data_IF_127023469486
#
_entry.id   IF_127023469486
#
_cell.length_a   1.000
_cell.length_b   1.000
_cell.length_c   1.000
_cell.angle_alpha   90.00
_cell.angle_beta   90.00
_cell.angle_gamma   90.00
#
_symmetry.space_group_name_H-M   'P 1'
#
loop_
_entity.id
_entity.type
_entity.pdbx_description
1 polymer ?
#
# COMPACT_ATOMS: atom_id res chain seq x y z
N UNK A 1 -12.44 17.19 17.77
CA UNK A 1 -12.74 16.54 16.89
C UNK A 1 -11.87 16.03 15.50
N UNK A 2 -11.36 16.67 15.05
CA UNK A 2 -10.88 15.97 13.51
C UNK A 2 -10.12 15.06 13.79
N UNK A 3 -9.50 14.60 15.10
CA UNK A 3 -8.44 13.41 15.47
C UNK A 3 -9.57 12.07 15.73
N UNK A 4 -11.01 12.89 16.53
CA UNK A 4 -11.43 11.54 17.19
C UNK A 4 -12.17 10.77 15.56
N UNK A 5 -12.67 11.83 14.99
CA UNK A 5 -13.74 11.54 13.51
C UNK A 5 -12.86 10.77 12.69
N UNK A 6 -11.33 10.51 12.62
CA UNK A 6 -10.60 10.11 11.86
C UNK A 6 -10.14 8.90 12.78
N UNK A 7 -9.95 8.60 13.87
CA UNK A 7 -9.85 7.40 14.68
C UNK A 7 -11.37 6.56 14.31
N UNK A 8 -12.35 7.00 14.88
CA UNK A 8 -13.41 5.92 14.47
C UNK A 8 -13.58 5.55 13.05
N UNK A 9 -13.20 6.78 12.33
CA UNK A 9 -13.43 6.24 10.49
C UNK A 9 -12.33 4.55 10.20
N UNK A 10 -11.44 4.42 11.01
CA UNK A 10 -10.35 3.62 10.71
C UNK A 10 -10.58 2.47 11.38
N UNK A 11 -11.48 2.32 12.85
CA UNK A 11 -11.96 1.76 13.77
C UNK A 11 -12.92 0.89 13.12
N UNK A 12 -13.84 1.74 12.06
CA UNK A 12 -14.94 1.32 11.41
C UNK A 12 -14.56 0.47 9.67
N UNK A 13 -13.23 1.12 9.14
CA UNK A 13 -12.51 0.06 7.95
C UNK A 13 -11.97 -0.89 9.15
N UNK A 14 -11.75 -1.36 9.89
CA UNK A 14 -11.11 -2.24 10.66
C UNK A 14 -12.19 -3.51 10.69
N UNK A 15 -12.79 -2.92 11.09
CA UNK A 15 -14.50 -4.22 10.98
C UNK A 15 -15.31 -4.37 10.02
N UNK A 16 -15.09 -3.43 8.75
CA UNK A 16 -16.23 -4.14 7.57
C UNK A 16 -15.11 -3.36 6.54
N UNK A 17 -13.91 -4.00 6.65
CA UNK A 17 -13.57 -4.34 5.18
C UNK A 17 -12.35 -5.38 5.15
N UNK A 18 -13.07 -6.44 4.96
CA UNK A 18 -11.73 -7.68 4.49
C UNK A 18 -10.79 -7.35 3.88
N UNK A 19 -9.56 -7.14 4.42
CA UNK A 19 -7.83 -7.31 4.19
C UNK A 19 -7.60 -8.08 3.63
N UNK A 20 -7.06 -9.01 2.91
CA UNK A 20 -6.15 -10.45 2.56
C UNK A 20 -5.45 -9.81 1.58
N UNK A 21 -3.93 -9.70 2.98
CA UNK A 21 -2.85 -9.63 2.63
C UNK A 21 -1.93 -10.35 3.26
N UNK A 22 -0.31 -10.78 3.00
CA UNK A 22 0.23 -11.59 3.93
C UNK A 22 0.63 -11.05 4.75
N UNK A 23 0.41 -10.02 5.26
CA UNK A 23 0.69 -9.06 6.73
C UNK A 23 -0.77 -8.78 6.67
N UNK A 24 -0.78 -8.71 8.23
CA UNK A 24 -2.34 -8.25 8.72
C UNK A 24 -1.94 -6.77 8.86
N UNK A 25 -3.08 -5.99 7.83
CA UNK A 25 -3.20 -4.47 8.11
C UNK A 25 -4.23 -4.19 9.05
N UNK A 26 -3.79 -2.88 10.08
CA UNK A 26 -4.08 -2.72 11.00
C UNK A 26 -4.45 -0.70 10.81
N UNK A 27 -5.82 -0.49 10.29
CA UNK A 27 -5.97 0.26 10.02
C UNK A 27 -5.70 1.70 11.22
N UNK A 28 -5.95 1.74 11.86
CA UNK A 28 -5.35 2.66 12.94
C UNK A 28 -3.98 2.36 13.95
N UNK A 29 -3.05 2.69 12.73
CA UNK A 29 -2.01 2.32 13.56
C UNK A 29 -0.99 3.33 12.80
N UNK A 30 0.94 3.52 13.31
CA UNK A 30 1.37 3.89 12.94
C UNK A 30 2.00 3.72 11.63
N UNK A 31 2.45 4.92 10.61
CA UNK A 31 3.00 4.81 9.41
C UNK A 31 4.47 4.62 9.44
N UNK A 32 5.03 4.31 8.46
CA UNK A 32 6.76 4.17 8.18
C UNK A 32 7.35 5.20 8.60
N UNK A 33 6.80 6.37 7.82
CA UNK A 33 6.96 7.91 7.89
C UNK A 33 6.23 9.03 7.91
N UNK A 34 5.11 8.51 7.93
CA UNK A 34 3.78 9.77 8.07
C UNK A 34 3.13 10.41 9.28
N UNK A 35 3.84 9.47 10.45
CA UNK A 35 3.32 9.31 11.58
C UNK A 35 1.68 8.24 11.66
N UNK A 36 0.87 8.70 12.32
CA UNK A 36 -0.34 8.35 12.47
C UNK A 36 -1.43 8.36 10.85
N UNK A 37 -2.00 7.31 10.64
CA UNK A 37 -2.99 7.02 9.56
C UNK A 37 -3.58 7.68 9.76
N UNK A 38 -4.09 8.57 8.68
CA UNK A 38 -5.16 9.38 8.29
C UNK A 38 -5.41 9.37 7.27
N UNK A 39 -7.01 8.93 6.98
CA UNK A 39 -8.27 8.94 5.90
C UNK A 39 -8.39 10.25 5.35
N UNK A 40 -7.45 10.52 4.73
CA UNK A 40 -7.93 11.81 3.61
C UNK A 40 -9.18 11.94 2.71
N UNK A 41 -9.85 11.46 2.12
CA UNK A 41 -10.80 10.95 1.43
C UNK A 41 -11.29 10.01 0.93
N UNK A 42 -12.38 9.88 0.72
CA UNK A 42 -13.11 8.27 0.39
C UNK A 42 -14.43 8.71 -0.60
N UNK A 43 -14.94 7.86 -1.79
CA UNK A 43 -15.70 7.66 -2.29
C UNK A 43 -16.10 6.99 -3.45
N UNK A 44 -17.05 6.47 -4.43
CA UNK A 44 -17.26 5.44 -4.81
C UNK A 44 -17.75 5.73 -6.32
N UNK A 45 -17.17 4.75 -7.07
CA UNK A 45 -16.71 4.60 -7.88
C UNK A 45 -16.94 3.69 -9.22
N UNK A 46 -17.58 3.51 -10.34
CA UNK A 46 -17.64 2.39 -11.08
C UNK A 46 -16.56 2.22 -12.22
N UNK A 47 -16.13 1.07 -12.05
CA UNK A 47 -15.34 0.66 -12.64
C UNK A 47 -15.40 0.31 -14.14
N UNK A 48 -14.95 1.17 -15.29
CA UNK A 48 -15.44 1.46 -16.26
C UNK A 48 -15.31 0.19 -17.01
N UNK A 49 -14.08 -0.67 -16.72
CA UNK A 49 -14.00 -2.14 -17.19
C UNK A 49 -14.77 -3.45 -16.37
N UNK A 50 -16.40 -3.07 -16.79
CA UNK A 50 -16.59 -4.45 -16.19
C UNK A 50 -18.26 -4.13 -14.97
N UNK A 51 -18.34 -2.80 -15.64
CA UNK A 51 -19.35 -1.75 -14.87
C UNK A 51 -19.36 -2.36 -13.28
N UNK A 52 -18.27 -1.99 -12.43
CA UNK A 52 -18.59 -2.70 -10.99
C UNK A 52 -18.49 -1.67 -10.00
N UNK A 53 -19.35 -1.50 -9.00
CA UNK A 53 -19.23 -0.31 -8.00
C UNK A 53 -18.09 -0.98 -6.97
N UNK A 54 -17.88 0.52 -6.41
CA UNK A 54 -16.68 0.25 -6.05
C UNK A 54 -16.53 1.38 -4.95
N UNK A 55 -15.63 1.19 -4.29
CA UNK A 55 -15.37 2.61 -2.75
C UNK A 55 -13.62 2.56 -2.68
N UNK A 56 -12.80 3.77 -2.91
CA UNK A 56 -12.13 4.21 -2.49
C UNK A 56 -11.55 4.85 -1.24
N UNK A 57 -11.19 4.34 -0.93
CA UNK A 57 -10.38 4.91 0.32
C UNK A 57 -8.86 5.73 0.03
N UNK A 58 -8.78 6.83 0.38
CA UNK A 58 -7.74 7.40 0.24
C UNK A 58 -6.55 8.13 1.75
N UNK A 59 -5.90 7.48 2.15
CA UNK A 59 -5.00 7.94 3.33
C UNK A 59 -3.61 8.10 2.68
N UNK A 60 -3.16 8.61 4.38
CA UNK A 60 -1.43 9.71 3.80
C UNK A 60 -0.37 8.50 3.22
N UNK A 61 -0.67 7.30 3.24
CA UNK A 61 0.58 6.29 2.87
C UNK A 61 -0.01 5.66 1.93
N UNK A 62 -1.39 5.20 1.55
CA UNK A 62 -1.50 4.42 0.46
C UNK A 62 -3.11 4.57 0.03
N UNK A 63 -3.18 4.36 -1.09
CA UNK A 63 -4.99 4.14 -1.99
C UNK A 63 -5.58 3.09 -1.91
N UNK A 64 -6.47 2.58 -1.18
CA UNK A 64 -7.25 1.55 -0.76
C UNK A 64 -8.10 1.33 -2.06
N UNK A 65 -8.47 0.42 -2.97
CA UNK A 65 -9.84 0.21 -3.43
C UNK A 65 -10.90 -0.80 -2.91
N UNK A 66 -12.22 -1.04 -2.18
CA UNK A 66 -12.36 -2.47 -2.46
C UNK A 66 -14.31 -2.08 -2.72
N UNK A 67 -14.54 -3.73 -3.16
CA UNK A 67 -15.78 -3.66 -3.58
C UNK A 67 -16.99 -4.19 -2.06
N UNK A 68 -18.27 -4.05 -2.39
CA UNK A 68 -19.13 -4.53 -1.61
C UNK A 68 -19.03 -6.30 -2.06
N UNK A 69 -19.19 -6.45 -0.46
CA UNK A 69 -19.20 -8.29 -0.46
C UNK A 69 -20.60 -8.58 -1.00
N UNK A 70 -21.91 -8.00 -0.61
CA UNK A 70 -22.86 -8.20 -1.14
C UNK A 70 -22.81 -8.03 -2.41
N UNK A 71 -23.34 -8.88 -3.38
CA UNK A 71 -23.69 -8.57 -5.30
C UNK A 71 -24.69 -7.96 -5.00
N UNK A 72 -25.82 -7.70 -4.48
CA UNK A 72 -27.51 -7.07 -4.90
C UNK A 72 -27.28 -5.29 -4.15
N UNK A 73 -25.86 -5.03 -4.00
CA UNK A 73 -26.36 -3.56 -3.35
C UNK A 73 -25.73 -2.65 -4.66
N UNK A 74 -26.93 -1.70 -4.62
CA UNK A 74 -26.74 -0.81 -5.49
C UNK A 74 -25.94 0.47 -5.34
N UNK A 75 -25.50 1.26 -6.46
CA UNK A 75 -24.87 2.49 -5.99
C UNK A 75 -25.18 3.57 -5.57
N UNK A 76 -26.84 3.46 -4.99
CA UNK A 76 -27.24 4.56 -3.94
C UNK A 76 -27.40 3.66 -2.43
N UNK A 77 -27.21 2.73 -2.24
CA UNK A 77 -27.27 2.02 -1.05
C UNK A 77 -25.19 1.82 -0.74
N UNK A 78 -24.20 1.54 -1.79
CA UNK A 78 -22.98 1.39 -1.83
C UNK A 78 -22.16 2.69 -0.76
N UNK A 79 -22.84 2.57 0.62
CA UNK A 79 -22.37 3.99 1.65
C UNK A 79 -21.25 3.09 2.75
N UNK A 80 -20.22 3.86 2.52
CA UNK A 80 -18.87 3.71 3.64
C UNK A 80 -19.58 4.19 5.23
N UNK A 81 -19.41 3.64 5.90
CA UNK A 81 -19.47 3.82 7.49
C UNK A 81 -21.22 3.49 7.70
N UNK A 82 -21.48 2.35 7.34
CA UNK A 82 -23.06 1.81 7.45
C UNK A 82 -22.69 0.21 8.01
N UNK A 83 -23.49 -0.46 7.96
CA UNK A 83 -23.26 -1.57 7.92
C UNK A 83 -22.78 -2.50 6.89
N UNK A 84 -22.71 -1.72 5.87
CA UNK A 84 -22.23 -2.92 4.95
C UNK A 84 -20.89 -2.95 4.84
N UNK A 85 -20.70 -4.63 3.98
CA UNK A 85 -19.28 -5.13 4.27
C UNK A 85 -18.92 -4.86 3.09
N UNK A 86 -17.29 -4.78 2.76
CA UNK A 86 -16.74 -4.65 1.58
C UNK A 86 -15.30 -5.71 1.86
N UNK A 87 -14.68 -5.85 0.37
CA UNK A 87 -13.67 -6.57 0.74
C UNK A 87 -12.51 -5.94 -0.30
N UNK A 88 -11.10 -6.01 0.14
CA UNK A 88 -10.32 -5.90 -1.08
C UNK A 88 -10.61 -6.08 -2.27
N UNK A 89 -10.42 -5.17 -3.24
CA UNK A 89 -10.53 -5.23 -4.76
C UNK A 89 -9.14 -6.14 -5.27
N UNK A 90 -8.23 -5.12 -4.47
CA UNK A 90 -7.09 -5.62 -4.89
C UNK A 90 -5.72 -4.85 -3.84
N UNK A 91 -4.27 -5.11 -3.77
CA UNK A 91 -3.18 -4.82 -2.97
C UNK A 91 -3.57 -3.33 -3.16
N UNK A 92 -3.55 -2.49 -1.89
CA UNK A 92 -3.57 -1.18 -1.66
C UNK A 92 -2.28 -0.81 -2.47
N UNK A 93 -2.49 0.81 -2.82
CA UNK A 93 -1.41 1.75 -3.76
C UNK A 93 -0.83 2.62 -2.77
N UNK A 94 0.49 1.92 -2.94
CA UNK A 94 1.26 2.95 -1.99
C UNK A 94 1.72 4.20 -3.21
N UNK A 95 1.70 4.98 -2.34
CA UNK A 95 1.29 6.93 -2.95
C UNK A 95 2.94 6.44 -3.51
N UNK A 96 3.51 6.32 -3.08
CA UNK A 96 5.24 6.39 -4.10
C UNK A 96 5.10 5.69 -5.34
N UNK A 97 4.34 4.49 -5.52
CA UNK A 97 4.33 3.66 -6.62
C UNK A 97 2.93 4.03 -8.05
N UNK A 98 1.95 5.04 -7.29
CA UNK A 98 1.17 5.44 -8.15
C UNK A 98 0.91 6.64 -9.17
N UNK A 99 0.57 6.56 -10.42
CA UNK A 99 -0.02 8.17 -11.01
C UNK A 99 -1.34 7.99 -10.92
N UNK A 100 -1.66 9.29 -11.65
CA UNK A 100 -3.19 9.49 -11.81
C UNK A 100 -3.11 10.51 -12.66
N UNK A 101 -3.75 10.18 -13.72
CA UNK A 101 -4.50 11.63 -14.77
C UNK A 101 -6.16 11.05 -15.14
N UNK A 102 -6.46 12.26 -15.57
CA UNK A 102 -7.56 12.23 -16.16
C UNK A 102 -7.76 11.36 -17.47
N UNK A 103 -8.91 10.82 -17.25
CA UNK A 103 -9.14 9.76 -18.58
C UNK A 103 -9.95 10.10 -19.69
N UNK A 104 -8.92 9.88 -21.05
CA UNK A 104 -9.47 10.69 -22.20
C UNK A 104 -11.36 10.55 -22.42
N UNK A 105 -11.23 12.01 -22.69
CA UNK A 105 -12.87 12.12 -22.68
C UNK A 105 -13.68 11.77 -23.77
N UNK A 106 -13.30 11.59 -24.98
CA UNK A 106 -13.33 10.83 -26.44
C UNK A 106 -13.71 9.32 -26.22
N UNK A 107 -13.45 8.89 -24.78
CA UNK A 107 -13.13 7.55 -24.75
C UNK A 107 -14.30 6.71 -23.55
N UNK A 108 -14.35 8.25 -22.50
CA UNK A 108 -14.82 7.60 -21.20
C UNK A 108 -15.81 8.41 -21.34
N UNK A 109 -15.92 9.73 -21.05
CA UNK A 109 -16.53 10.62 -20.81
C UNK A 109 -15.78 11.55 -19.65
N UNK A 110 -16.59 12.62 -19.38
CA UNK A 110 -15.56 13.93 -18.58
C UNK A 110 -15.38 13.35 -17.34
N UNK A 111 -16.34 12.34 -16.47
CA UNK A 111 -16.02 12.17 -15.11
C UNK A 111 -15.35 11.06 -15.04
N UNK A 112 -14.16 10.55 -15.49
CA UNK A 112 -13.62 9.50 -15.25
C UNK A 112 -11.93 10.16 -14.85
N UNK A 113 -10.95 9.08 -14.07
CA UNK A 113 -9.75 8.90 -14.23
C UNK A 113 -9.03 7.74 -14.23
N UNK A 114 -7.77 7.90 -14.19
CA UNK A 114 -7.20 6.78 -14.67
C UNK A 114 -6.12 6.91 -13.44
N UNK A 115 -5.94 5.56 -12.56
CA UNK A 115 -5.30 5.21 -11.46
C UNK A 115 -4.14 3.74 -12.05
N UNK A 116 -3.16 3.99 -11.74
CA UNK A 116 -1.82 3.10 -12.71
C UNK A 116 -0.78 3.24 -11.68
N UNK A 117 -0.16 1.60 -11.82
CA UNK A 117 1.01 1.99 -11.49
C UNK A 117 2.24 2.70 -12.16
N UNK A 118 3.28 2.98 -11.65
CA UNK A 118 4.92 3.73 -12.25
C UNK A 118 5.44 2.82 -12.97
N UNK A 119 5.32 1.49 -12.30
CA UNK A 119 6.28 0.83 -13.01
C UNK A 119 5.65 -0.62 -13.69
N UNK A 120 4.32 -0.40 -13.97
CA UNK A 120 3.84 -0.99 -15.10
C UNK A 120 2.35 -0.28 -15.64
N UNK A 121 2.77 0.43 -16.43
CA UNK A 121 1.42 1.78 -17.54
C UNK A 121 0.39 0.79 -17.85
N UNK A 122 0.72 -0.63 -18.16
CA UNK A 122 -0.27 -1.62 -19.09
C UNK A 122 -1.26 -1.43 -17.72
N UNK A 123 -1.13 -1.90 -16.82
CA UNK A 123 -2.48 -1.89 -15.27
C UNK A 123 -3.27 -0.51 -15.36
N UNK A 124 -3.92 -0.16 -15.49
CA UNK A 124 -4.37 0.97 -15.77
C UNK A 124 -6.33 0.42 -15.40
N UNK A 125 -6.50 1.00 -14.46
CA UNK A 125 -8.00 0.88 -13.55
C UNK A 125 -8.11 2.45 -14.08
N UNK A 126 -9.40 2.42 -14.89
CA UNK A 126 -10.36 3.81 -15.55
C UNK A 126 -11.84 3.66 -14.18
N UNK A 127 -11.64 4.69 -13.51
CA UNK A 127 -12.91 4.92 -12.74
C UNK A 127 -13.57 6.04 -12.78
N UNK A 128 -14.84 5.94 -13.12
CA UNK A 128 -16.02 6.41 -13.11
C UNK A 128 -16.38 7.47 -11.79
N UNK A 129 -16.19 8.40 -11.77
CA UNK A 129 -16.44 9.00 -10.38
C UNK A 129 -18.47 9.58 -10.80
N UNK A 130 -18.99 9.80 -9.85
CA UNK A 130 -20.48 10.45 -9.83
C UNK A 130 -20.62 11.87 -10.68
N UNK A 131 -19.31 12.74 -10.41
CA UNK A 131 -19.29 13.64 -10.85
C UNK A 131 -18.00 14.13 -12.07
N UNK A 132 -17.97 15.63 -12.80
CA UNK A 132 -16.32 15.84 -12.90
C UNK A 132 -15.91 16.42 -12.21
N UNK A 133 -16.68 17.58 -11.51
CA UNK A 133 -15.68 17.97 -10.50
C UNK A 133 -15.24 16.79 -8.89
N UNK A 134 -16.03 16.33 -9.01
CA UNK A 134 -15.86 15.16 -8.30
C UNK A 134 -14.54 14.03 -8.80
N UNK A 135 -14.41 13.74 -10.18
CA UNK A 135 -13.11 13.13 -11.12
C UNK A 135 -12.42 14.28 -10.17
N UNK A 136 -12.46 15.62 -11.10
CA UNK A 136 -11.30 16.92 -10.49
C UNK A 136 -10.85 16.90 -9.13
N UNK A 137 -11.29 16.23 -7.91
CA UNK A 137 -11.18 16.53 -6.33
C UNK A 137 -10.54 14.96 -6.59
N UNK A 138 -11.06 14.13 -7.02
CA UNK A 138 -9.58 13.10 -7.26
C UNK A 138 -8.55 12.86 -7.27
N UNK A 139 -8.45 13.70 -8.55
CA UNK A 139 -6.91 13.39 -9.15
C UNK A 139 -6.39 14.18 -8.43
N UNK A 140 -6.80 15.71 -8.11
CA UNK A 140 -6.10 16.43 -6.50
C UNK A 140 -5.89 15.95 -6.33
N UNK A 141 -6.37 15.82 -5.06
CA UNK A 141 -6.60 15.05 -3.81
C UNK A 141 -5.00 13.61 -4.05
N UNK A 142 -5.06 12.41 -4.59
CA UNK A 142 -4.21 11.61 -4.56
C UNK A 142 -2.56 12.18 -5.06
N UNK A 143 -2.89 13.20 -6.45
CA UNK A 143 -1.36 13.98 -6.29
C UNK A 143 -1.10 14.20 -5.44
N UNK A 144 -1.86 15.48 -4.49
CA UNK A 144 -1.58 16.21 -3.46
C UNK A 144 -0.63 15.35 -2.89
N UNK A 145 -1.50 13.77 -2.35
CA UNK A 145 -0.75 12.97 -1.11
C UNK A 145 0.12 12.06 -1.65
N UNK A 146 0.41 12.28 -3.02
CA UNK A 146 1.63 11.37 -3.37
C UNK A 146 2.89 12.38 -3.39
N UNK A 147 2.60 13.85 -3.39
CA UNK A 147 3.68 14.81 -3.15
C UNK A 147 4.07 14.96 -2.00
N UNK A 148 3.09 14.53 -0.68
CA UNK A 148 3.55 14.99 0.50
C UNK A 148 4.72 14.14 1.46
N UNK A 149 3.70 12.64 0.30
CA UNK A 149 4.45 11.30 0.57
C UNK A 149 5.77 11.40 0.49
N UNK A 150 6.15 11.59 -0.73
CA UNK A 150 7.59 11.18 -1.61
C UNK A 150 8.41 12.30 -0.72
N UNK A 151 7.81 13.43 -0.12
CA UNK A 151 8.52 14.84 0.45
C UNK A 151 8.62 14.12 2.13
N UNK A 152 7.42 13.68 2.84
CA UNK A 152 8.07 13.38 3.92
C UNK A 152 9.13 12.36 3.66
N UNK A 153 8.82 11.26 2.68
CA UNK A 153 10.27 10.06 2.70
C UNK A 153 11.19 10.56 2.56
N UNK A 154 11.65 11.28 1.71
CA UNK A 154 12.89 12.40 1.66
C UNK A 154 13.42 12.87 3.16
N UNK A 155 12.62 13.65 3.41
CA UNK A 155 12.81 14.22 5.22
C UNK A 155 12.98 12.86 5.93
N UNK A 156 12.69 11.90 6.02
CA UNK A 156 12.68 11.04 7.02
C UNK A 156 13.88 10.02 6.53
N UNK A 157 14.06 9.68 5.49
CA UNK A 157 16.06 9.39 4.99
C UNK A 157 16.70 10.47 5.04
N UNK A 158 16.57 11.81 4.84
CA UNK A 158 17.48 12.32 5.56
C UNK A 158 17.89 12.72 7.01
N UNK A 159 16.86 12.48 7.79
CA UNK A 159 17.15 12.10 9.14
C UNK A 159 17.77 11.82 9.90
N UNK A 160 17.54 9.84 8.95
CA UNK A 160 17.92 8.83 9.15
C UNK A 160 19.71 9.09 9.45
N UNK A 161 19.85 9.72 7.82
CA UNK A 161 21.32 10.02 7.57
C UNK A 161 22.20 10.52 8.66
N UNK A 162 21.22 11.81 8.97
CA UNK A 162 21.93 12.69 9.36
C UNK A 162 21.93 12.71 11.16
N UNK A 163 21.36 11.38 11.48
CA UNK A 163 21.06 10.54 12.91
C UNK A 163 22.44 9.40 13.00
N UNK A 164 22.35 9.20 12.13
CA UNK A 164 23.84 8.00 11.76
C UNK A 164 24.93 8.90 11.58
N UNK A 165 24.84 9.86 11.17
CA UNK A 165 25.83 10.60 11.17
C UNK A 165 26.50 11.48 12.78
N UNK A 166 25.58 11.74 12.95
CA UNK A 166 25.45 12.35 14.75
C UNK A 166 26.02 11.23 15.47
N UNK A 167 25.19 9.67 15.50
CA UNK A 167 25.50 8.77 15.82
C UNK A 167 27.22 8.39 15.96
N UNK A 168 27.49 8.69 14.52
CA UNK A 168 29.38 8.50 14.02
C UNK A 168 30.08 9.53 14.90
N UNK A 169 29.34 10.95 15.29
CA UNK A 169 29.70 11.71 15.47
C UNK A 169 30.26 11.84 16.99
N UNK A 170 28.81 11.43 18.20
CA UNK A 170 28.61 11.11 19.34
C UNK A 170 28.94 9.51 19.84
N UNK A 171 30.25 9.60 20.23
CA UNK A 171 30.82 8.21 20.56
C UNK A 171 29.81 7.05 21.44
N UNK A 172 28.66 6.61 21.10
CA UNK A 172 27.70 5.92 21.56
C UNK A 172 27.85 4.45 21.59
N UNK A 173 28.19 3.54 22.26
CA UNK A 173 28.59 2.13 22.59
C UNK A 173 28.40 1.33 20.80
N UNK A 174 29.62 1.35 20.48
CA UNK A 174 29.84 0.18 19.38
C UNK A 174 28.85 -1.23 19.85
N UNK A 175 28.44 -1.78 19.40
CA UNK A 175 27.96 -2.71 19.58
C UNK A 175 28.22 -3.85 18.46
N UNK A 176 28.07 -5.10 19.00
CA UNK A 176 28.18 -6.15 17.84
C UNK A 176 26.98 -6.88 17.52
N UNK A 177 26.02 -6.69 16.49
CA UNK A 177 24.88 -7.30 16.42
C UNK A 177 25.29 -9.46 15.77
N UNK A 178 25.34 -10.00 16.52
CA UNK A 178 25.27 -11.26 16.04
C UNK A 178 24.35 -11.84 15.65
N UNK A 179 23.92 -11.97 14.16
CA UNK A 179 23.09 -13.20 13.19
C UNK A 179 23.16 -14.22 13.25
N UNK A 180 22.97 -15.01 13.32
CA UNK A 180 22.98 -16.32 12.66
C UNK A 180 21.46 -17.25 12.30
N UNK A 181 21.68 -17.36 11.11
CA UNK A 181 20.52 -18.20 10.48
C UNK A 181 20.56 -19.71 10.76
N UNK A 182 19.52 -20.35 11.17
CA UNK A 182 19.78 -21.58 11.68
C UNK A 182 19.06 -22.25 10.86
N UNK A 183 18.12 -22.03 10.48
CA UNK A 183 17.62 -23.23 8.86
C UNK A 183 16.49 -22.49 8.52
N UNK A 184 15.99 -22.80 7.23
CA UNK A 184 14.69 -22.63 6.58
C UNK A 184 13.74 -24.20 6.30
N UNK A 185 12.52 -24.11 6.14
CA UNK A 185 12.00 -24.92 5.90
C UNK A 185 10.76 -24.77 4.94
N UNK A 186 10.21 -25.90 3.77
CA UNK A 186 9.17 -26.14 2.69
C UNK A 186 9.01 -24.44 2.33
N UNK A 187 10.89 -25.05 1.64
CA UNK A 187 11.08 -24.23 0.48
C UNK A 187 10.47 -24.46 -0.88
N UNK A 188 9.65 -23.51 -1.37
CA UNK A 188 9.32 -23.98 -2.94
C UNK A 188 10.85 -24.60 -4.33
N UNK A 189 10.02 -25.29 -5.00
CA UNK A 189 10.89 -26.03 -5.49
C UNK A 189 10.97 -25.12 -6.48
N UNK A 190 12.45 -25.03 -7.47
CA UNK A 190 12.52 -23.99 -8.49
C UNK A 190 12.98 -24.50 -9.30
N UNK A 191 13.81 -25.89 -9.10
CA UNK A 191 14.53 -27.08 -10.35
C UNK A 191 13.94 -28.21 -11.04
N UNK A 192 14.03 -28.39 -11.68
CA UNK A 192 13.58 -29.89 -12.58
C UNK A 192 13.58 -30.95 -11.38
N UNK A 193 14.31 -30.98 -10.85
CA UNK A 193 14.52 -32.64 -10.04
C UNK A 193 13.38 -32.40 -8.92
N UNK A 194 12.91 -30.94 -8.52
CA UNK A 194 11.84 -31.05 -6.98
C UNK A 194 12.74 -30.18 -6.12
N UNK A 195 13.40 -29.67 -6.27
CA UNK A 195 14.29 -28.68 -5.07
C UNK A 195 14.52 -27.44 -5.57
N UNK A 196 15.68 -26.58 -4.98
CA UNK A 196 16.52 -25.44 -4.79
C UNK A 196 17.13 -25.56 -4.23
N UNK A 197 18.04 -24.30 -4.81
CA UNK A 197 19.45 -23.84 -3.96
C UNK A 197 19.08 -22.43 -3.31
N UNK A 198 18.58 -22.65 -2.22
CA UNK A 198 18.42 -21.55 -0.93
C UNK A 198 19.46 -20.73 -0.62
N UNK A 199 19.81 -19.61 -0.07
CA UNK A 199 20.35 -18.77 0.28
C UNK A 199 19.00 -17.72 1.02
N UNK A 200 20.34 -17.15 2.11
CA UNK A 200 19.92 -16.13 2.92
C UNK A 200 20.68 -14.67 2.79
N UNK A 201 19.87 -13.89 2.42
CA UNK A 201 20.28 -12.29 2.51
C UNK A 201 19.91 -11.56 3.72
N UNK A 202 20.82 -11.05 4.41
CA UNK A 202 20.75 -9.71 5.69
C UNK A 202 21.26 -8.26 5.10
N UNK A 203 20.10 -7.30 5.26
CA UNK A 203 20.24 -6.31 5.44
C UNK A 203 20.10 -5.21 6.05
N UNK A 204 21.14 -4.63 6.89
CA UNK A 204 21.29 -3.34 7.68
C UNK A 204 21.42 -2.13 7.50
N UNK A 205 20.18 -1.69 7.45
CA UNK A 205 20.54 0.13 6.94
C UNK A 205 20.45 -0.46 5.32
N UNK A 206 20.90 0.85 4.67
CA UNK A 206 21.40 1.37 3.21
C UNK A 206 22.48 0.32 2.71
N UNK A 207 23.40 0.49 3.84
CA UNK A 207 24.68 -0.08 3.45
C UNK A 207 25.20 -1.50 3.53
N UNK A 208 24.97 -1.88 4.45
CA UNK A 208 25.12 -3.03 5.32
C UNK A 208 24.31 -4.35 4.24
N UNK A 209 25.09 -5.67 3.67
CA UNK A 209 24.46 -6.73 3.26
C UNK A 209 25.17 -7.77 3.46
N UNK A 210 24.68 -9.04 4.35
CA UNK A 210 25.79 -10.22 4.27
C UNK A 210 24.88 -11.40 3.69
N UNK A 211 25.34 -12.63 2.71
CA UNK A 211 24.02 -13.16 2.57
C UNK A 211 25.25 -14.92 2.98
N UNK A 212 24.10 -15.93 3.40
CA UNK A 212 24.86 -17.20 3.50
C UNK A 212 25.06 -18.14 2.17
N UNK A 213 26.18 -19.00 2.56
CA UNK A 213 26.51 -19.95 1.36
C UNK A 213 25.03 -20.19 0.54
N UNK A 214 25.18 -20.51 -0.60
CA UNK A 214 23.73 -21.00 -1.12
C UNK A 214 24.13 -22.77 -1.01
N UNK A 215 22.65 -23.51 -0.22
CA UNK A 215 22.79 -25.01 -0.08
C UNK A 215 22.20 -25.45 -1.36
N UNK A 216 22.69 -26.45 -1.98
CA UNK A 216 22.32 -27.02 -3.18
C UNK A 216 21.23 -27.69 -2.99
N UNK A 217 20.00 -27.85 -4.15
CA UNK A 217 19.23 -29.25 -4.08
C UNK A 217 18.68 -29.29 -2.46
N UNK A 218 18.43 -28.48 -1.70
CA UNK A 218 17.64 -28.80 -0.59
C UNK A 218 16.82 -28.04 0.00
N UNK A 219 15.07 -28.30 0.17
CA UNK A 219 14.15 -27.54 0.49
C UNK A 219 14.23 -26.84 2.21
N UNK A 220 15.22 -27.61 2.56
CA UNK A 220 14.58 -27.71 4.38
C UNK A 220 16.27 -27.63 4.71
N UNK A 221 17.12 -26.47 4.14
CA UNK A 221 18.46 -26.11 4.24
C UNK A 221 19.10 -25.62 6.25
N UNK A 222 19.60 -26.84 7.47
CA UNK A 222 20.08 -26.08 8.54
C UNK A 222 21.34 -25.40 8.16
#
# INVERSE_FOLDING_TARGET
VRAKENAESLEWLQSHVHVALNEKLIFNSQTNFMGSRKLLHWGKFTKVRGNKEMVGFLFNDFFLLVRPKSLFVTAAQLEPFTDNQFTMYREPFLLDQIQVKKGPVDQYGPSVFIVMLKTDAKKEIPLKAETDSGRDKWVKQIMEACVEYVRKQKQSSKLIRSDSRRMTLRKVASGKLFVTVVEAADLIASSADGKSDPFCVIRVGDNQESATPVIKNDLNPK
#
